data_IF_003090345697
#
_entry.id   IF_003090345697
#
_cell.length_a   1.000
_cell.length_b   1.000
_cell.length_c   1.000
_cell.angle_alpha   90.00
_cell.angle_beta   90.00
_cell.angle_gamma   90.00
#
_symmetry.space_group_name_H-M   'P 1'
#
loop_
_entity.id
_entity.type
_entity.pdbx_description
1 polymer ?
#
# COMPACT_ATOMS: atom_id res chain seq x y z
N UNK A 1 29.51 0.04 47.62
CA UNK A 1 28.88 -0.16 46.65
C UNK A 1 27.27 0.23 46.39
N UNK A 2 27.26 1.26 45.55
CA UNK A 2 25.57 1.58 45.51
C UNK A 2 24.88 0.55 44.84
N UNK A 3 23.70 -0.17 45.90
CA UNK A 3 23.03 -1.08 44.95
C UNK A 3 22.20 0.17 44.23
N UNK A 4 22.01 -0.57 42.37
CA UNK A 4 21.62 0.50 41.56
C UNK A 4 20.21 -0.19 42.11
N UNK A 5 19.27 0.39 42.90
CA UNK A 5 17.88 0.16 42.65
C UNK A 5 16.90 1.17 41.68
N UNK A 6 17.16 0.29 40.67
CA UNK A 6 16.31 -0.11 39.45
C UNK A 6 14.62 -0.32 39.80
N UNK A 7 14.02 0.91 39.40
CA UNK A 7 12.27 0.95 39.53
C UNK A 7 11.82 0.45 37.80
N UNK A 8 10.93 0.04 37.88
CA UNK A 8 10.51 -0.85 36.65
C UNK A 8 9.09 -0.37 36.54
N UNK A 9 8.26 0.36 35.21
CA UNK A 9 7.39 0.69 35.60
C UNK A 9 6.85 0.48 34.32
N UNK A 10 5.54 0.26 34.08
CA UNK A 10 4.88 -0.08 32.74
C UNK A 10 3.71 1.17 32.64
N UNK A 11 3.52 1.82 31.46
CA UNK A 11 2.78 3.25 31.65
C UNK A 11 2.47 3.11 30.03
N UNK A 12 1.18 2.74 29.81
CA UNK A 12 0.54 2.94 27.92
C UNK A 12 1.23 1.96 27.61
N UNK A 13 1.35 0.59 28.06
CA UNK A 13 1.98 -0.45 26.65
C UNK A 13 3.91 -0.01 27.11
N UNK A 14 4.35 1.05 27.17
CA UNK A 14 5.89 1.55 26.74
C UNK A 14 6.58 1.30 29.07
N UNK A 15 7.16 0.60 28.77
CA UNK A 15 8.36 0.30 29.86
C UNK A 15 9.74 1.03 30.18
N UNK A 16 9.56 1.80 31.26
CA UNK A 16 10.40 2.55 32.10
C UNK A 16 11.32 1.75 32.76
N UNK A 17 12.12 2.24 32.76
CA UNK A 17 13.23 2.16 33.88
C UNK A 17 14.06 3.41 34.61
N UNK A 18 13.44 3.37 36.14
CA UNK A 18 13.79 4.50 36.67
C UNK A 18 15.10 4.05 37.63
N UNK A 19 16.18 5.00 37.11
CA UNK A 19 17.07 4.84 38.18
C UNK A 19 17.99 6.18 38.46
N UNK A 20 18.61 6.05 40.02
CA UNK A 20 19.33 7.22 40.15
C UNK A 20 20.58 6.91 39.64
N UNK A 21 21.18 8.54 39.24
CA UNK A 21 22.66 8.55 38.57
C UNK A 21 23.08 10.26 39.20
N UNK A 22 24.06 10.09 39.98
CA UNK A 22 24.61 11.56 40.45
C UNK A 22 23.70 12.32 41.13
N UNK A 23 22.96 11.42 42.02
CA UNK A 23 21.85 12.13 42.72
C UNK A 23 20.41 12.54 42.19
N UNK A 24 20.68 12.33 40.76
CA UNK A 24 19.28 12.57 40.07
C UNK A 24 18.51 11.62 39.43
N UNK A 25 17.23 11.58 38.97
CA UNK A 25 16.66 10.69 38.35
C UNK A 25 16.21 10.67 37.21
N UNK A 26 16.84 9.20 36.46
CA UNK A 26 17.35 8.82 35.26
C UNK A 26 15.74 8.27 34.54
N UNK A 27 15.22 8.39 33.92
CA UNK A 27 14.58 7.58 33.48
C UNK A 27 14.77 6.76 31.57
N UNK A 28 14.89 5.52 31.77
CA UNK A 28 15.33 4.86 30.49
C UNK A 28 14.19 4.18 30.19
N UNK A 29 13.90 3.92 28.70
CA UNK A 29 13.08 3.19 27.65
C UNK A 29 13.49 3.01 26.43
N UNK A 30 12.74 2.37 25.64
CA UNK A 30 13.36 1.84 24.06
C UNK A 30 12.25 2.80 23.11
N UNK A 31 12.58 3.46 21.75
CA UNK A 31 12.33 3.60 21.43
C UNK A 31 12.82 2.99 19.83
N UNK A 32 11.84 2.46 18.68
CA UNK A 32 12.67 1.90 17.44
C UNK A 32 13.33 1.05 17.33
N UNK A 33 13.72 0.05 18.30
CA UNK A 33 14.14 -1.08 19.04
C UNK A 33 15.66 -0.39 19.32
N UNK A 34 15.75 0.72 20.14
CA UNK A 34 17.71 1.38 20.43
C UNK A 34 16.35 1.80 22.02
N UNK A 35 17.75 1.87 22.80
CA UNK A 35 17.74 1.99 23.93
C UNK A 35 18.25 3.40 24.22
N UNK A 36 17.16 4.57 24.80
CA UNK A 36 17.66 5.77 25.54
C UNK A 36 17.55 6.34 26.65
N UNK A 37 18.10 7.12 27.05
CA UNK A 37 17.91 7.64 28.61
C UNK A 37 17.76 9.28 28.61
N UNK A 38 17.14 9.34 29.40
CA UNK A 38 16.94 11.38 29.43
C UNK A 38 16.88 11.18 31.59
N UNK A 39 17.66 12.26 32.05
CA UNK A 39 17.69 13.11 32.90
C UNK A 39 16.17 13.66 33.12
N UNK A 40 15.76 13.59 34.40
CA UNK A 40 14.98 14.42 35.01
C UNK A 40 15.04 15.51 35.17
N UNK A 41 16.50 15.72 35.87
CA UNK A 41 16.88 16.83 36.71
C UNK A 41 16.38 17.15 37.63
N UNK A 42 15.45 15.90 38.39
CA UNK A 42 15.22 15.91 39.62
C UNK A 42 15.88 15.18 40.27
N UNK A 43 15.68 15.79 41.92
CA UNK A 43 17.05 14.90 43.24
C UNK A 43 16.29 13.42 43.09
N UNK A 44 17.27 12.84 43.73
CA UNK A 44 16.73 11.04 44.19
C UNK A 44 16.34 11.32 45.53
N UNK A 45 14.75 11.92 45.37
CA UNK A 45 14.40 11.65 46.75
C UNK A 45 12.72 10.93 46.72
N UNK A 46 12.61 10.11 47.79
CA UNK A 46 10.91 9.74 47.70
C UNK A 46 9.70 10.37 47.00
N UNK A 47 9.76 11.72 47.74
CA UNK A 47 8.69 12.60 46.91
C UNK A 47 8.69 12.67 45.28
N UNK A 48 9.93 12.92 44.49
CA UNK A 48 9.98 13.20 43.58
C UNK A 48 10.16 12.14 42.30
N UNK A 49 10.21 10.86 43.17
CA UNK A 49 10.34 9.62 42.41
C UNK A 49 8.64 9.56 42.39
N UNK A 50 8.13 9.34 42.96
CA UNK A 50 6.42 9.47 42.97
C UNK A 50 5.83 10.75 42.07
N UNK A 51 6.33 12.01 41.74
CA UNK A 51 5.98 12.64 40.88
C UNK A 51 6.57 12.11 39.18
N UNK A 52 7.77 11.71 39.56
CA UNK A 52 8.11 11.02 38.52
C UNK A 52 7.09 9.79 37.25
N UNK A 53 6.83 9.31 38.99
CA UNK A 53 5.73 8.09 38.38
C UNK A 53 4.52 7.91 38.13
N UNK A 54 3.49 9.37 39.01
CA UNK A 54 2.24 9.65 38.71
C UNK A 54 1.89 10.74 37.77
N UNK A 55 2.82 11.73 37.31
CA UNK A 55 2.94 12.86 36.54
C UNK A 55 3.59 12.83 35.07
N UNK A 56 5.39 12.47 35.69
CA UNK A 56 6.00 13.47 34.81
C UNK A 56 5.79 11.31 33.42
N UNK A 57 5.91 10.49 34.04
CA UNK A 57 6.10 8.66 33.06
C UNK A 57 4.81 9.23 32.35
N UNK A 58 3.46 9.35 33.05
CA UNK A 58 1.98 9.25 31.79
C UNK A 58 2.48 10.35 30.98
N UNK A 59 2.72 11.34 31.68
CA UNK A 59 3.10 12.39 29.93
C UNK A 59 3.92 12.67 28.79
N UNK A 60 4.59 11.90 29.58
CA UNK A 60 6.24 11.71 28.29
C UNK A 60 5.27 10.52 27.59
N UNK A 61 4.93 9.38 27.88
CA UNK A 61 4.64 8.02 27.79
C UNK A 61 3.46 8.91 26.46
N UNK A 62 2.39 9.83 26.77
CA UNK A 62 1.53 10.18 25.99
C UNK A 62 2.38 10.94 24.44
N UNK A 63 3.67 11.99 25.18
CA UNK A 63 4.27 12.29 23.96
C UNK A 63 4.93 11.71 22.94
N UNK A 64 5.41 9.97 23.73
CA UNK A 64 5.75 8.59 22.71
C UNK A 64 5.26 8.84 22.33
N UNK A 65 4.15 8.20 22.44
CA UNK A 65 3.08 8.14 21.64
C UNK A 65 2.63 8.83 20.70
N UNK A 66 2.28 10.07 20.89
CA UNK A 66 1.87 11.58 20.15
C UNK A 66 3.24 11.75 19.08
N UNK A 67 4.34 11.21 19.55
CA UNK A 67 5.62 11.41 18.41
C UNK A 67 5.50 10.34 17.61
N UNK A 68 5.24 8.78 18.39
CA UNK A 68 5.43 7.74 17.42
C UNK A 68 3.74 7.49 16.70
N UNK A 69 2.95 8.50 16.69
CA UNK A 69 2.04 8.51 16.37
C UNK A 69 2.10 9.32 14.80
N UNK A 70 2.94 10.50 15.22
CA UNK A 70 3.37 11.75 13.79
C UNK A 70 4.47 11.69 13.15
N UNK A 71 5.26 10.23 13.72
CA UNK A 71 6.42 9.27 13.04
C UNK A 71 6.01 7.93 11.97
N UNK A 72 5.09 7.36 12.56
CA UNK A 72 4.38 6.42 12.13
C UNK A 72 2.96 6.64 11.51
N UNK A 73 2.66 8.40 11.25
CA UNK A 73 2.10 8.80 10.20
C UNK A 73 2.87 8.66 9.37
N UNK A 74 2.57 7.50 8.44
CA UNK A 74 1.36 7.05 7.78
C UNK A 74 0.46 7.88 7.79
N UNK A 75 0.55 9.37 7.73
CA UNK A 75 -0.12 10.02 7.21
C UNK A 75 -1.38 9.96 7.37
N UNK A 76 -1.82 10.63 8.33
CA UNK A 76 -3.32 11.17 8.31
C UNK A 76 -3.96 12.11 7.31
N UNK A 77 -3.53 11.81 5.82
CA UNK A 77 -4.44 12.25 5.13
C UNK A 77 -5.60 11.97 5.67
N UNK A 78 -6.48 13.07 5.50
CA UNK A 78 -7.67 13.29 5.74
C UNK A 78 -8.37 12.24 4.37
N UNK A 79 -8.83 10.88 4.87
CA UNK A 79 -8.33 9.97 3.66
C UNK A 79 -9.48 10.92 2.43
N UNK A 80 -8.92 11.36 1.35
CA UNK A 80 -9.85 12.12 0.24
C UNK A 80 -10.98 11.13 0.08
N UNK A 81 -12.20 11.71 0.46
CA UNK A 81 -13.33 10.84 -0.07
C UNK A 81 -13.52 10.95 -1.49
N UNK A 82 -12.74 11.68 -2.12
CA UNK A 82 -12.28 11.05 -3.30
C UNK A 82 -12.91 10.16 -3.91
N UNK A 83 -14.50 10.04 -4.75
CA UNK A 83 -14.85 8.76 -5.16
C UNK A 83 -14.07 8.24 -6.50
N UNK A 84 -14.16 7.00 -6.57
CA UNK A 84 -13.90 6.45 -8.33
C UNK A 84 -13.96 7.11 -9.47
N UNK A 85 -14.99 7.94 -9.32
CA UNK A 85 -15.64 8.57 -10.51
C UNK A 85 -14.81 9.98 -10.78
N UNK A 86 -14.64 10.94 -9.58
CA UNK A 86 -14.14 12.11 -9.49
C UNK A 86 -12.52 11.69 -9.76
N UNK A 87 -11.94 11.22 -9.52
CA UNK A 87 -10.58 10.41 -9.61
C UNK A 87 -10.12 9.94 -10.97
N UNK A 88 -11.14 9.60 -11.47
CA UNK A 88 -11.12 8.52 -13.10
C UNK A 88 -11.53 9.90 -14.49
N UNK A 89 -12.77 10.68 -14.12
CA UNK A 89 -12.56 11.84 -14.94
C UNK A 89 -11.14 12.65 -14.85
N UNK A 90 -10.41 12.94 -14.29
CA UNK A 90 -9.35 13.50 -14.18
C UNK A 90 -8.47 12.73 -14.79
N UNK A 91 -8.56 11.49 -14.47
CA UNK A 91 -7.18 10.89 -14.93
C UNK A 91 -7.60 10.76 -16.64
N UNK A 92 -9.08 10.40 -17.01
CA UNK A 92 -9.20 10.16 -18.45
C UNK A 92 -8.97 11.52 -19.33
N UNK A 93 -9.35 12.77 -18.34
CA UNK A 93 -9.42 14.43 -19.34
C UNK A 93 -8.17 14.71 -19.63
N UNK A 94 -6.79 13.91 -18.43
CA UNK A 94 -5.51 14.43 -18.87
C UNK A 94 -5.03 13.49 -19.57
N UNK A 95 -5.03 12.07 -19.65
CA UNK A 95 -4.69 10.58 -20.12
C UNK A 95 -5.39 11.00 -21.86
N UNK A 96 -6.06 11.78 -22.64
CA UNK A 96 -6.71 12.24 -23.65
C UNK A 96 -5.49 12.70 -24.29
N UNK A 97 -4.34 13.65 -23.72
CA UNK A 97 -3.95 14.44 -24.58
C UNK A 97 -2.50 13.51 -24.54
N UNK A 98 -2.60 12.56 -23.44
CA UNK A 98 -1.28 11.43 -23.84
C UNK A 98 -1.06 10.86 -24.55
N UNK A 99 -2.73 10.14 -25.38
CA UNK A 99 -2.23 8.89 -25.83
C UNK A 99 -3.23 9.11 -27.39
N UNK A 100 -2.68 7.93 -28.08
CA UNK A 100 -3.62 7.83 -29.35
C UNK A 100 -5.02 7.68 -29.21
N UNK A 101 -6.20 8.48 -30.21
CA UNK A 101 -7.22 8.65 -29.50
C UNK A 101 -8.30 7.16 -29.79
N UNK A 102 -8.03 6.51 -30.44
CA UNK A 102 -8.26 4.84 -30.55
C UNK A 102 -8.25 4.12 -29.22
N UNK A 103 -6.85 4.65 -28.18
CA UNK A 103 -6.42 3.80 -27.00
C UNK A 103 -7.46 4.72 -26.01
N UNK A 104 -7.46 6.10 -26.24
CA UNK A 104 -8.39 6.49 -24.93
C UNK A 104 -9.98 6.33 -25.12
N UNK A 105 -10.50 6.15 -26.62
CA UNK A 105 -11.68 5.60 -26.79
C UNK A 105 -12.40 4.07 -26.00
N UNK A 106 -11.12 3.44 -26.50
CA UNK A 106 -10.99 2.17 -26.20
C UNK A 106 -11.08 1.75 -24.17
N UNK A 107 -10.43 2.56 -23.65
CA UNK A 107 -9.96 2.34 -22.54
C UNK A 107 -10.75 3.43 -22.18
N UNK A 108 -11.53 4.50 -22.27
CA UNK A 108 -12.71 4.74 -21.37
C UNK A 108 -14.05 3.90 -21.48
N UNK A 109 -14.09 3.61 -22.66
CA UNK A 109 -15.53 2.28 -23.05
C UNK A 109 -15.05 1.36 -22.29
N UNK A 110 -14.29 0.86 -22.00
CA UNK A 110 -13.85 -0.53 -20.81
C UNK A 110 -13.85 -0.03 -19.83
N UNK A 111 -13.72 1.28 -19.45
CA UNK A 111 -13.97 1.87 -17.79
C UNK A 111 -15.55 1.83 -17.78
N UNK A 112 -16.21 2.80 -18.73
CA UNK A 112 -17.58 2.68 -17.96
C UNK A 112 -18.13 1.35 -18.20
N UNK A 113 -17.96 0.43 -19.00
CA UNK A 113 -18.48 -0.57 -19.03
C UNK A 113 -18.54 -1.87 -18.10
N UNK A 114 -16.99 -1.62 -17.77
CA UNK A 114 -16.41 -2.92 -16.94
C UNK A 114 -16.11 -3.03 -15.40
N UNK A 115 -15.39 -1.94 -15.48
CA UNK A 115 -14.89 -0.96 -13.75
C UNK A 115 -16.43 -0.28 -13.27
N UNK A 116 -16.99 1.00 -13.71
CA UNK A 116 -17.84 1.86 -13.65
C UNK A 116 -18.90 1.13 -12.49
N UNK A 117 -19.46 0.40 -13.56
CA UNK A 117 -21.15 -0.33 -12.73
C UNK A 117 -20.59 -1.03 -11.46
N UNK A 118 -19.44 -1.40 -11.04
CA UNK A 118 -19.33 -2.28 -9.85
C UNK A 118 -18.60 -1.50 -8.37
N UNK A 119 -18.30 -0.34 -9.34
CA UNK A 119 -17.42 0.91 -7.91
C UNK A 119 -18.07 2.09 -7.54
N UNK A 120 -19.24 1.99 -8.62
CA UNK A 120 -19.69 3.46 -8.74
C UNK A 120 -19.98 4.02 -7.08
N UNK A 121 -19.90 4.99 -6.93
CA UNK A 121 -20.37 5.92 -5.38
C UNK A 121 -18.85 5.35 -4.47
N UNK A 122 -18.08 4.54 -5.02
CA UNK A 122 -17.35 3.99 -3.57
C UNK A 122 -15.85 5.23 -4.18
N UNK A 123 -15.64 5.34 -2.59
CA UNK A 123 -14.38 6.09 -2.00
C UNK A 123 -13.61 5.47 -2.42
N UNK A 124 -11.73 5.49 -2.91
CA UNK A 124 -11.18 5.16 -3.32
C UNK A 124 -10.19 4.44 -1.84
N UNK A 125 -10.19 4.65 -1.01
CA UNK A 125 -10.16 3.91 0.04
C UNK A 125 -10.68 3.11 0.47
N UNK A 126 -12.00 2.71 0.27
CA UNK A 126 -12.89 1.69 0.67
C UNK A 126 -12.79 0.54 0.15
N UNK A 127 -12.36 0.62 -1.08
CA UNK A 127 -12.00 -0.36 -2.17
C UNK A 127 -11.33 -1.17 -1.57
N UNK A 128 -11.16 -2.32 -1.62
CA UNK A 128 -10.21 -3.15 -0.83
C UNK A 128 -9.81 -4.52 -1.91
N UNK A 129 -8.38 -4.54 -1.28
CA UNK A 129 -8.23 -6.07 -2.15
C UNK A 129 -8.79 -7.22 -2.70
N UNK A 130 -9.57 -7.67 -1.52
CA UNK A 130 -10.93 -8.86 -2.08
C UNK A 130 -11.59 -8.25 -2.70
N UNK A 131 -12.41 -7.25 -3.11
CA UNK A 131 -13.26 -6.71 -4.00
C UNK A 131 -12.54 -6.97 -5.35
N UNK A 132 -11.34 -6.40 -5.29
CA UNK A 132 -10.92 -6.06 -6.80
C UNK A 132 -10.52 -7.92 -7.01
N UNK A 133 -10.13 -8.49 -6.58
CA UNK A 133 -9.91 -10.25 -6.74
C UNK A 133 -11.69 -10.45 -7.19
N UNK A 134 -12.31 -10.20 -6.58
CA UNK A 134 -13.91 -10.86 -6.67
C UNK A 134 -14.09 -10.41 -7.81
N UNK A 135 -13.83 -8.70 -8.37
CA UNK A 135 -14.27 -8.70 -9.59
C UNK A 135 -13.73 -9.08 -10.88
N UNK A 136 -11.70 -9.03 -10.40
CA UNK A 136 -11.14 -10.04 -11.64
C UNK A 136 -11.67 -11.39 -11.67
N UNK A 137 -11.85 -11.78 -10.72
CA UNK A 137 -12.49 -13.55 -11.01
C UNK A 137 -14.14 -13.35 -11.66
N UNK A 138 -14.75 -12.44 -11.38
CA UNK A 138 -15.99 -11.97 -12.74
C UNK A 138 -15.63 -11.88 -13.86
N UNK A 139 -14.58 -11.17 -14.15
CA UNK A 139 -14.00 -11.25 -15.68
C UNK A 139 -13.68 -12.09 -16.47
N UNK A 140 -12.51 -12.91 -15.65
CA UNK A 140 -12.14 -14.67 -16.15
C UNK A 140 -13.26 -15.15 -16.43
N UNK A 141 -14.24 -15.41 -16.43
CA UNK A 141 -15.85 -16.28 -16.16
C UNK A 141 -16.20 -15.57 -17.96
N UNK A 142 -15.98 -14.33 -18.48
CA UNK A 142 -16.21 -14.48 -19.73
C UNK A 142 -15.58 -13.74 -20.76
N UNK A 143 -14.08 -13.24 -20.08
CA UNK A 143 -13.07 -12.78 -20.84
C UNK A 143 -11.97 -13.43 -20.79
N UNK A 144 -11.23 -13.64 -22.08
CA UNK A 144 -9.54 -14.36 -22.06
C UNK A 144 -8.88 -13.15 -20.79
N UNK A 145 -8.06 -14.05 -19.90
CA UNK A 145 -6.85 -13.91 -19.34
C UNK A 145 -6.09 -12.42 -19.51
N UNK A 146 -5.99 -12.19 -20.94
CA UNK A 146 -5.20 -10.85 -21.34
C UNK A 146 -6.19 -10.04 -21.76
N UNK A 147 -7.30 -9.83 -22.00
CA UNK A 147 -8.41 -8.78 -21.45
C UNK A 147 -8.45 -8.19 -19.87
N UNK A 148 -9.05 -9.35 -19.56
CA UNK A 148 -9.20 -9.48 -17.83
C UNK A 148 -7.32 -8.08 -17.32
N UNK A 149 -6.42 -8.57 -17.67
CA UNK A 149 -5.21 -7.75 -17.75
C UNK A 149 -4.80 -6.70 -17.92
N UNK A 150 -6.13 -6.39 -19.29
CA UNK A 150 -6.02 -5.14 -19.95
C UNK A 150 -6.82 -4.27 -19.08
N UNK A 151 -8.34 -4.49 -18.72
CA UNK A 151 -8.88 -3.97 -17.52
C UNK A 151 -8.18 -3.10 -16.54
N UNK A 152 -7.72 -4.74 -16.17
CA UNK A 152 -6.87 -4.49 -14.70
C UNK A 152 -6.07 -3.31 -15.10
N UNK A 153 -5.00 -3.14 -15.89
CA UNK A 153 -4.31 -2.00 -15.77
C UNK A 153 -5.16 -0.86 -16.04
N UNK A 154 -6.61 -0.13 -16.35
CA UNK A 154 -6.91 0.68 -16.73
C UNK A 154 -6.94 1.14 -15.17
N UNK A 155 -7.87 0.38 -14.74
CA UNK A 155 -8.38 0.44 -12.98
C UNK A 155 -6.92 1.11 -12.30
N UNK A 156 -5.92 0.12 -12.33
CA UNK A 156 -4.22 0.28 -11.71
C UNK A 156 -3.98 1.45 -11.71
N UNK A 157 -3.75 1.84 -13.34
CA UNK A 157 -3.46 3.54 -13.47
C UNK A 157 -4.29 4.52 -13.14
N UNK A 158 -5.63 4.48 -12.57
CA UNK A 158 -6.30 5.43 -12.15
C UNK A 158 -6.27 5.49 -10.61
N UNK A 159 -5.54 4.24 -9.71
CA UNK A 159 -4.91 4.01 -9.11
C UNK A 159 -2.97 4.67 -8.25
N UNK A 160 -2.73 4.35 -9.40
CA UNK A 160 -1.29 5.08 -9.72
C UNK A 160 -1.57 6.03 -9.69
N UNK A 161 -2.06 7.05 -10.15
CA UNK A 161 -2.54 8.44 -10.42
C UNK A 161 -3.03 9.13 -9.18
N UNK A 162 -4.22 8.22 -8.58
CA UNK A 162 -4.32 8.62 -7.48
C UNK A 162 -3.45 8.94 -6.17
N UNK A 163 -2.34 7.87 -6.18
CA UNK A 163 -1.34 7.29 -5.22
C UNK A 163 -0.10 8.42 -5.74
N UNK A 164 -0.05 9.12 -6.70
CA UNK A 164 0.87 9.75 -7.34
C UNK A 164 0.76 11.38 -6.74
N UNK A 165 -0.85 11.81 -6.26
CA UNK A 165 -1.17 13.01 -5.84
C UNK A 165 -1.78 12.95 -4.36
N UNK A 166 -1.41 11.88 -3.95
CA UNK A 166 -1.68 11.36 -2.26
C UNK A 166 -3.05 11.28 -1.92
N UNK A 167 -3.90 10.93 -3.03
CA UNK A 167 -5.84 10.64 -2.51
C UNK A 167 -5.44 9.33 -1.80
N UNK A 168 -4.26 8.62 -2.45
CA UNK A 168 -4.67 7.42 -1.32
C UNK A 168 -3.25 6.77 -1.18
N UNK A 169 -3.22 6.16 -0.21
CA UNK A 169 -2.15 5.68 0.38
C UNK A 169 -1.20 4.60 -0.02
N UNK A 170 -1.57 3.54 -1.07
CA UNK A 170 -1.65 2.72 -1.80
C UNK A 170 -2.43 2.23 -2.87
N UNK A 171 -1.55 1.72 -3.63
CA UNK A 171 -2.42 0.91 -4.60
C UNK A 171 -2.95 -0.55 -4.14
N UNK A 172 -4.36 -0.53 -4.15
CA UNK A 172 -4.77 -1.81 -3.97
C UNK A 172 -4.46 -2.95 -4.58
N UNK A 173 -3.95 -2.92 -5.79
CA UNK A 173 -3.92 -3.91 -6.99
C UNK A 173 -2.54 -4.23 -6.35
N UNK A 174 -1.24 -3.94 -5.49
CA UNK A 174 0.23 -4.36 -5.29
C UNK A 174 -0.52 -5.04 -4.51
N UNK A 175 -1.38 -5.94 -3.78
CA UNK A 175 -1.51 -6.80 -2.78
C UNK A 175 -2.53 -8.07 -3.74
N UNK A 176 -2.72 -7.52 -4.74
CA UNK A 176 -3.58 -8.95 -6.09
C UNK A 176 -2.91 -9.20 -6.78
N UNK A 177 -2.66 -10.77 -7.06
CA UNK A 177 -2.03 -11.09 -8.21
C UNK A 177 -2.80 -10.75 -9.32
N UNK A 178 -2.01 -10.66 -10.79
CA UNK A 178 -2.84 -9.94 -11.68
C UNK A 178 -2.88 -11.97 -12.11
N UNK A 179 -3.91 -12.30 -13.50
CA UNK A 179 -4.42 -13.77 -13.33
C UNK A 179 -3.08 -14.12 -14.59
N UNK A 180 -3.07 -15.26 -14.74
CA UNK A 180 -1.70 -16.09 -14.78
C UNK A 180 -2.27 -16.88 -16.01
N UNK A 181 -1.36 -16.52 -17.28
CA UNK A 181 -2.16 -17.38 -18.67
C UNK A 181 -1.25 -18.88 -18.27
N UNK A 182 -2.46 -19.88 -18.32
CA UNK A 182 -1.89 -20.93 -18.70
C UNK A 182 -0.81 -21.43 -19.78
N UNK A 183 0.13 -21.17 -20.19
CA UNK A 183 0.77 -21.91 -21.19
C UNK A 183 0.41 -23.58 -21.13
N UNK A 184 -0.59 -23.68 -22.52
CA UNK A 184 0.16 -24.91 -22.57
C UNK A 184 1.20 -25.24 -23.73
N UNK A 185 2.49 -25.53 -23.19
CA UNK A 185 3.17 -26.27 -23.45
C UNK A 185 3.22 -27.27 -24.73
N UNK A 186 2.85 -27.15 -26.11
CA UNK A 186 3.14 -27.87 -27.10
C UNK A 186 3.93 -28.87 -26.92
N UNK A 187 4.07 -29.95 -26.21
CA UNK A 187 4.91 -31.00 -26.38
C UNK A 187 5.22 -31.71 -27.67
N UNK A 188 6.29 -31.04 -28.75
CA UNK A 188 6.34 -32.27 -29.75
C UNK A 188 6.38 -33.33 -29.39
N UNK A 189 5.59 -34.22 -30.07
CA UNK A 189 5.99 -35.92 -29.53
C UNK A 189 6.85 -35.52 -30.95
N UNK A 190 8.13 -36.38 -30.82
CA UNK A 190 9.19 -36.66 -31.50
C UNK A 190 9.27 -37.47 -32.70
N UNK A 191 7.96 -37.87 -33.08
CA UNK A 191 7.34 -38.07 -34.24
C UNK A 191 6.30 -37.38 -35.74
N UNK A 192 6.51 -35.74 -34.92
CA UNK A 192 5.80 -34.85 -36.50
C UNK A 192 7.02 -34.24 -37.38
N UNK A 193 7.21 -34.75 -38.13
CA UNK A 193 8.33 -34.15 -39.31
C UNK A 193 8.00 -33.36 -39.91
N UNK A 194 7.59 -31.92 -39.05
CA UNK A 194 7.35 -30.63 -39.51
C UNK A 194 8.15 -30.56 -41.13
N UNK A 195 7.32 -30.51 -42.06
CA UNK A 195 7.77 -30.23 -43.87
C UNK A 195 7.87 -28.76 -44.04
N UNK A 196 8.79 -27.79 -44.15
CA UNK A 196 8.97 -26.89 -44.05
C UNK A 196 8.46 -26.12 -45.57
N UNK A 197 7.96 -27.04 -46.41
CA UNK A 197 7.54 -26.36 -47.64
C UNK A 197 6.62 -27.75 -48.60
N UNK A 198 5.20 -27.48 -47.92
CA UNK A 198 4.02 -27.61 -48.70
C UNK A 198 3.65 -26.78 -49.94
N UNK A 199 4.52 -26.40 -50.66
CA UNK A 199 3.85 -26.13 -51.90
C UNK A 199 2.88 -24.54 -52.18
N UNK A 200 3.39 -23.61 -52.30
CA UNK A 200 2.74 -22.92 -52.82
C UNK A 200 3.56 -22.07 -54.21
N UNK A 201 2.75 -22.70 -55.23
CA UNK A 201 3.46 -22.27 -56.57
C UNK A 201 3.74 -20.89 -56.83
N UNK A 202 4.61 -20.35 -56.88
CA UNK A 202 4.93 -19.16 -57.54
C UNK A 202 5.39 -18.56 -58.96
N UNK A 203 4.37 -18.50 -59.66
CA UNK A 203 3.58 -18.17 -60.90
C UNK A 203 4.86 -16.71 -61.44
N UNK A 204 5.81 -16.93 -61.78
CA UNK A 204 6.80 -15.85 -62.71
C UNK A 204 5.96 -15.58 -63.53
N UNK A 205 5.32 -14.15 -63.65
CA UNK A 205 4.83 -13.51 -64.69
C UNK A 205 5.88 -12.83 -65.81
N UNK A 206 6.26 -13.43 -66.27
CA UNK A 206 7.22 -12.44 -67.64
C UNK A 206 6.06 -12.17 -69.00
N UNK A 207 6.12 -10.61 -68.88
CA UNK A 207 6.28 -9.90 -70.05
C UNK A 207 6.50 -8.42 -69.97
#
# INVERSE_FOLDING_TARGET
>A
MKVDNNTYVTVLGIKFTIKEKYGKLHIAFNIDAKRKNRSTGLEATKKNLIVVKNEILPQFAQELIALKSSTQSSVIVESDNSTLESVADIHFLLHKETVRPHVYIRQLSNYNRLILPYFKGRQLNSIKPMEIESWQNRLLTKYKVLSVRKYRSIFYSIYTRALQNELVLKNPFDSVPSPKVKNQFFTYSENETVNPFTHGVVTLFHT
#
